data_IF_978903431318
#
_entry.id   IF_978903431318
#
_cell.length_a   1.000
_cell.length_b   1.000
_cell.length_c   1.000
_cell.angle_alpha   90.00
_cell.angle_beta   90.00
_cell.angle_gamma   90.00
#
_symmetry.space_group_name_H-M   'P 1'
#
loop_
_entity.id
_entity.type
_entity.pdbx_description
1 polymer ?
#
# COMPACT_ATOMS: atom_id res chain seq x y z
N UNK A 1 -4.79 -36.72 -15.81
CA UNK A 1 -4.15 -35.59 -15.27
C UNK A 1 -5.32 -34.32 -15.28
N UNK A 2 -5.65 -34.53 -13.67
CA UNK A 2 -7.05 -33.30 -13.62
C UNK A 2 -6.71 -32.30 -13.18
N UNK A 3 -6.73 -30.98 -13.97
CA UNK A 3 -6.78 -29.91 -13.81
C UNK A 3 -7.27 -29.34 -12.40
N UNK A 4 -6.77 -28.84 -11.48
CA UNK A 4 -7.19 -28.88 -9.96
C UNK A 4 -7.59 -26.89 -10.48
N UNK A 5 -8.50 -26.80 -11.36
CA UNK A 5 -9.31 -25.32 -11.22
C UNK A 5 -9.59 -25.03 -9.69
N UNK A 6 -8.87 -24.25 -9.37
CA UNK A 6 -9.56 -23.24 -7.59
C UNK A 6 -10.79 -22.82 -8.04
N UNK A 7 -11.33 -22.85 -6.86
CA UNK A 7 -12.79 -22.11 -6.94
C UNK A 7 -12.82 -21.02 -7.03
N UNK A 8 -13.36 -20.33 -7.95
CA UNK A 8 -13.00 -18.84 -8.06
C UNK A 8 -13.50 -17.50 -7.08
N UNK A 9 -14.35 -18.15 -5.89
CA UNK A 9 -14.30 -17.65 -4.71
C UNK A 9 -12.91 -17.70 -4.00
N UNK A 10 -11.83 -18.62 -3.99
CA UNK A 10 -11.06 -18.50 -3.76
C UNK A 10 -9.76 -17.66 -4.35
N UNK A 11 -9.71 -17.14 -5.40
CA UNK A 11 -9.06 -16.38 -6.35
C UNK A 11 -9.64 -14.59 -6.08
N UNK A 12 -10.91 -14.32 -5.94
CA UNK A 12 -11.01 -13.10 -5.23
C UNK A 12 -10.50 -13.04 -3.70
N UNK A 13 -10.49 -13.80 -2.78
CA UNK A 13 -10.14 -13.86 -1.38
C UNK A 13 -8.53 -13.35 -1.42
N UNK A 14 -8.01 -14.26 -2.40
CA UNK A 14 -6.57 -13.66 -2.53
C UNK A 14 -5.83 -12.37 -3.48
N UNK A 15 -7.01 -11.85 -4.15
CA UNK A 15 -6.93 -10.79 -4.72
C UNK A 15 -6.92 -9.94 -3.90
N UNK A 16 -8.13 -9.93 -2.88
CA UNK A 16 -8.81 -8.53 -2.22
C UNK A 16 -7.99 -8.48 -0.94
N UNK A 17 -6.78 -9.70 -0.69
CA UNK A 17 -5.38 -9.88 0.48
C UNK A 17 -4.40 -8.96 -0.20
N UNK A 18 -3.90 -9.61 -1.43
CA UNK A 18 -2.66 -8.07 -2.04
C UNK A 18 -3.31 -7.16 -2.24
N UNK A 19 -4.36 -6.65 -2.88
CA UNK A 19 -4.75 -5.29 -2.75
C UNK A 19 -4.18 -4.65 -1.69
N UNK A 20 -5.00 -4.91 -0.34
CA UNK A 20 -5.13 -4.25 1.11
C UNK A 20 -3.52 -4.70 1.33
N UNK A 21 -2.57 -5.43 1.21
CA UNK A 21 -1.01 -5.94 1.51
C UNK A 21 -0.80 -4.68 0.87
N UNK A 22 -0.80 -4.10 -0.41
CA UNK A 22 -0.20 -3.40 -1.52
C UNK A 22 -0.30 -2.02 -0.93
N UNK A 23 -1.99 -1.66 -0.55
CA UNK A 23 -2.24 -0.30 -0.10
C UNK A 23 -1.35 0.53 1.13
N UNK A 24 -1.31 -1.03 2.03
CA UNK A 24 -1.00 -0.71 3.51
C UNK A 24 0.98 -0.39 3.23
N UNK A 25 1.32 -1.07 2.48
CA UNK A 25 3.12 -1.21 2.18
C UNK A 25 3.34 0.12 1.60
N UNK A 26 2.24 0.77 0.62
CA UNK A 26 2.67 1.89 0.23
C UNK A 26 2.84 3.49 1.78
N UNK A 27 1.46 2.66 2.22
CA UNK A 27 1.31 4.06 2.94
C UNK A 27 2.82 3.78 4.41
N UNK A 28 2.89 2.23 4.93
CA UNK A 28 3.62 2.76 5.67
C UNK A 28 5.31 2.85 5.23
N UNK A 29 5.34 3.00 3.73
CA UNK A 29 6.66 3.48 3.16
C UNK A 29 6.75 4.64 3.18
N UNK A 30 5.63 5.62 2.46
CA UNK A 30 5.20 7.03 2.80
C UNK A 30 5.63 7.58 4.64
N UNK A 31 5.18 6.96 5.12
CA UNK A 31 4.65 6.97 7.06
C UNK A 31 6.31 7.05 6.82
N UNK A 32 7.25 5.89 6.69
CA UNK A 32 8.58 5.65 7.09
C UNK A 32 9.43 7.20 7.05
N UNK A 33 9.17 7.23 5.14
CA UNK A 33 10.25 8.56 4.77
C UNK A 33 10.07 9.38 5.56
N UNK A 34 8.71 10.12 6.08
CA UNK A 34 8.51 10.79 6.95
C UNK A 34 9.27 10.55 8.35
N UNK A 35 8.99 9.99 8.88
CA UNK A 35 9.58 9.65 10.10
C UNK A 35 10.85 9.77 10.20
N UNK A 36 11.32 9.41 9.14
CA UNK A 36 13.14 8.93 8.68
C UNK A 36 13.82 10.34 8.65
N UNK A 37 12.77 11.34 7.53
CA UNK A 37 13.05 13.08 7.26
C UNK A 37 13.33 13.47 8.75
N UNK A 38 12.23 13.40 9.61
CA UNK A 38 12.10 13.94 10.90
C UNK A 38 13.14 13.77 11.79
N UNK A 39 13.46 12.44 12.07
CA UNK A 39 14.67 12.18 12.33
C UNK A 39 16.21 12.29 12.36
N UNK A 40 16.48 12.72 11.02
CA UNK A 40 17.51 13.10 10.39
C UNK A 40 17.74 14.55 10.82
N UNK A 41 16.60 15.43 10.47
CA UNK A 41 16.33 16.53 11.03
C UNK A 41 16.91 17.25 11.89
N UNK A 42 16.29 16.45 13.06
CA UNK A 42 16.86 16.51 14.76
C UNK A 42 18.22 16.24 15.00
N UNK A 43 18.32 15.40 14.33
CA UNK A 43 20.03 14.68 14.45
C UNK A 43 20.84 15.97 13.63
N UNK A 44 20.54 16.66 12.51
CA UNK A 44 21.25 17.87 12.35
C UNK A 44 21.35 19.19 12.87
N UNK A 45 20.36 19.38 13.55
CA UNK A 45 20.26 20.12 14.70
C UNK A 45 21.21 19.84 15.57
N UNK A 46 21.02 18.71 15.91
CA UNK A 46 21.92 18.66 17.55
C UNK A 46 23.45 18.33 16.65
N UNK A 47 23.95 17.93 15.92
CA UNK A 47 25.72 17.57 14.98
C UNK A 47 25.99 18.41 15.12
N UNK A 48 27.27 18.58 16.12
CA UNK A 48 28.69 19.81 16.44
C UNK A 48 29.57 19.86 15.24
N UNK A 49 29.87 18.48 14.98
CA UNK A 49 30.70 18.24 13.60
C UNK A 49 30.10 18.60 12.27
N UNK A 50 31.04 19.98 11.27
CA UNK A 50 30.22 19.72 10.31
C UNK A 50 30.30 19.17 8.89
N UNK A 51 31.13 18.09 9.03
CA UNK A 51 31.37 17.06 8.13
C UNK A 51 30.00 15.69 8.00
N UNK A 52 29.94 15.43 9.48
CA UNK A 52 29.11 14.45 9.75
C UNK A 52 27.48 15.29 9.31
N UNK A 53 27.16 16.80 9.71
CA UNK A 53 26.19 17.84 9.34
C UNK A 53 25.63 17.62 7.61
N UNK A 54 27.18 17.47 6.86
CA UNK A 54 26.94 17.61 5.95
C UNK A 54 26.26 16.33 5.35
N UNK A 55 26.42 15.05 5.78
CA UNK A 55 26.01 13.89 5.32
C UNK A 55 24.37 13.83 6.03
N UNK A 56 24.20 14.26 7.06
CA UNK A 56 22.98 13.93 7.47
C UNK A 56 22.36 15.31 6.78
N UNK A 57 22.51 16.25 5.92
CA UNK A 57 21.60 17.07 5.24
C UNK A 57 21.33 16.13 4.15
N UNK A 58 21.98 15.47 3.41
CA UNK A 58 22.26 14.62 2.40
C UNK A 58 20.85 13.39 2.62
N UNK A 59 20.94 13.45 3.42
CA UNK A 59 19.82 11.65 4.19
C UNK A 59 18.64 12.71 4.07
N UNK A 60 18.24 13.92 4.76
CA UNK A 60 17.26 14.81 4.74
C UNK A 60 16.63 14.81 3.32
N UNK A 61 17.52 15.12 2.71
CA UNK A 61 17.51 16.02 0.74
C UNK A 61 16.86 14.50 0.21
N UNK A 62 17.61 13.29 0.19
CA UNK A 62 16.94 12.12 0.11
C UNK A 62 15.81 11.81 0.25
N UNK A 63 15.78 11.90 1.30
CA UNK A 63 14.57 10.73 2.15
C UNK A 63 12.97 12.28 1.44
N UNK A 64 13.72 13.29 1.83
CA UNK A 64 11.69 14.58 0.50
C UNK A 64 12.28 14.19 -0.34
N UNK A 65 13.15 13.89 -0.94
CA UNK A 65 12.92 13.65 -2.64
C UNK A 65 12.15 12.42 -3.11
N UNK A 66 12.47 11.07 -2.21
CA UNK A 66 11.82 9.65 -2.16
C UNK A 66 10.01 10.34 -1.87
N UNK A 67 10.19 10.91 -1.04
CA UNK A 67 8.89 11.35 -0.27
C UNK A 67 7.68 12.10 -1.33
N UNK A 68 8.70 13.32 -2.04
CA UNK A 68 7.91 14.09 -3.13
C UNK A 68 7.48 12.76 -4.55
N UNK A 69 8.41 11.85 -4.73
CA UNK A 69 8.43 10.66 -5.74
C UNK A 69 6.96 10.13 -5.39
N UNK A 70 7.04 9.90 -4.12
CA UNK A 70 5.72 9.03 -3.41
C UNK A 70 4.51 9.62 -3.67
N UNK A 71 4.44 10.57 -3.33
CA UNK A 71 3.26 11.82 -3.32
C UNK A 71 2.71 12.22 -4.72
N UNK A 72 3.67 12.14 -5.83
CA UNK A 72 2.57 12.02 -7.03
C UNK A 72 2.00 10.90 -7.10
N UNK A 73 2.37 9.64 -7.00
CA UNK A 73 1.74 8.28 -6.94
C UNK A 73 0.41 8.03 -6.15
N UNK A 74 0.06 9.09 -5.20
CA UNK A 74 -0.70 8.79 -4.48
C UNK A 74 -2.40 8.89 -5.16
N UNK A 75 -2.39 9.16 -6.32
CA UNK A 75 -3.52 8.82 -7.03
C UNK A 75 -3.73 7.16 -7.23
N UNK A 76 -2.65 6.07 -7.20
CA UNK A 76 -2.33 5.40 -7.43
C UNK A 76 -3.02 4.30 -6.36
N UNK A 77 -3.03 4.90 -4.95
CA UNK A 77 -3.36 4.56 -4.00
C UNK A 77 -5.02 4.66 -4.08
N UNK A 78 -5.19 5.29 -4.40
CA UNK A 78 -6.79 5.77 -5.06
C UNK A 78 -7.44 4.89 -5.58
N UNK A 79 -6.83 4.62 -6.75
CA UNK A 79 -7.19 3.58 -7.97
C UNK A 79 -7.57 2.12 -6.81
N UNK A 80 -6.07 1.88 -6.36
CA UNK A 80 -6.37 0.24 -5.53
C UNK A 80 -7.34 0.24 -4.46
N UNK A 81 -7.60 1.62 -3.65
CA UNK A 81 -9.08 1.79 -2.74
C UNK A 81 -10.26 1.21 -3.94
N UNK A 82 -10.47 2.22 -4.99
CA UNK A 82 -11.66 1.94 -5.59
C UNK A 82 -11.78 0.30 -5.84
N UNK A 83 -10.75 -0.11 -6.73
CA UNK A 83 -10.33 -1.76 -7.03
C UNK A 83 -10.91 -2.26 -5.88
N UNK A 84 -10.62 -2.55 -4.99
CA UNK A 84 -10.81 -2.91 -3.42
C UNK A 84 -12.27 -2.98 -3.32
N UNK A 85 -12.78 -1.73 -3.30
CA UNK A 85 -14.32 -1.55 -3.12
C UNK A 85 -15.26 -2.14 -3.88
N UNK A 86 -14.83 -1.84 -5.63
CA UNK A 86 -15.75 -3.07 -5.91
C UNK A 86 -15.52 -4.29 -6.26
N UNK A 87 -14.44 -4.61 -5.70
CA UNK A 87 -14.61 -6.08 -5.31
C UNK A 87 -15.04 -6.95 -4.07
N UNK A 88 -15.68 -5.72 -3.26
CA UNK A 88 -16.33 -5.97 -2.16
C UNK A 88 -17.97 -5.69 -2.45
N UNK A 89 -17.76 -4.51 -3.13
CA UNK A 89 -19.13 -4.68 -4.47
C UNK A 89 -19.86 -6.00 -5.07
N UNK A 90 -19.53 -6.52 -5.46
CA UNK A 90 -19.53 -7.46 -6.42
C UNK A 90 -20.92 -8.88 -6.18
N UNK A 91 -21.86 -8.80 -6.32
CA UNK A 91 -22.79 -9.31 -5.79
C UNK A 91 -22.44 -11.07 -5.53
N UNK A 92 -22.40 -11.74 -4.78
CA UNK A 92 -22.27 -13.08 -4.18
C UNK A 92 -23.29 -13.41 -5.08
N UNK A 93 -23.60 -13.98 -6.38
CA UNK A 93 -24.74 -14.55 -6.86
C UNK A 93 -24.84 -16.17 -5.88
N UNK A 94 -26.25 -15.76 -5.37
CA UNK A 94 -26.62 -17.19 -4.28
C UNK A 94 -26.63 -18.61 -5.39
N UNK A 95 -26.36 -19.39 -4.95
CA UNK A 95 -26.91 -20.57 -6.16
C UNK A 95 -28.12 -20.78 -5.70
N UNK A 96 -28.68 -20.36 -6.37
CA UNK A 96 -30.08 -20.95 -6.81
C UNK A 96 -30.71 -21.97 -5.56
N UNK A 97 -32.14 -21.43 -4.70
CA UNK A 97 -32.53 -22.26 -4.09
C UNK A 97 -34.22 -22.91 -5.25
N UNK A 98 -33.76 -23.75 -5.88
CA UNK A 98 -34.59 -23.98 -6.88
C UNK A 98 -35.08 -25.28 -6.37
N UNK A 99 -37.23 -25.17 -5.94
CA UNK A 99 -37.93 -26.06 -4.98
C UNK A 99 -39.02 -25.78 -5.08
N UNK A 100 -40.05 -25.45 -5.64
CA UNK A 100 -40.50 -26.57 -6.57
C UNK A 100 -42.20 -25.96 -5.78
N UNK A 101 -43.26 -26.10 -6.27
CA UNK A 101 -44.25 -25.48 -6.19
C UNK A 101 -45.45 -26.70 -5.67
N UNK A 102 -46.13 -27.45 -4.42
CA UNK A 102 -46.95 -27.59 -4.44
C UNK A 102 -48.54 -26.77 -4.40
#
# INVERSE_FOLDING_TARGET
>A
MTQLTAPPEAVDGAQLSKLSVSIRGKLQFMDYLVRAAVADVERFQDEPDPGTRIFIKQLVEMHTANLRQESQNLRAIADLCNMLDAMVQTPQEQPYSSGDPS
#
